data_IF_320515877461
#
_entry.id   IF_320515877461
#
_cell.length_a   1.000
_cell.length_b   1.000
_cell.length_c   1.000
_cell.angle_alpha   90.00
_cell.angle_beta   90.00
_cell.angle_gamma   90.00
#
_symmetry.space_group_name_H-M   'P 1'
#
loop_
_entity.id
_entity.type
_entity.pdbx_description
1 polymer ?
#
# COMPACT_ATOMS: atom_id res chain seq x y z
N UNK A 1 1.98 1.21 -17.17
CA UNK A 1 2.31 1.90 -16.16
C UNK A 1 2.32 0.87 -15.38
N UNK A 2 3.40 0.69 -15.18
CA UNK A 2 3.51 -0.46 -13.96
C UNK A 2 3.69 0.54 -12.38
N UNK A 3 2.38 -0.32 -11.64
CA UNK A 3 2.61 0.64 -10.35
C UNK A 3 3.21 -0.25 -9.69
N UNK A 4 4.11 0.53 -8.61
CA UNK A 4 4.75 -0.24 -7.50
C UNK A 4 4.57 -0.38 -6.51
N UNK A 5 4.73 -1.27 -5.45
CA UNK A 5 4.68 -1.51 -4.36
C UNK A 5 4.94 -0.35 -3.45
N UNK A 6 4.63 0.53 -2.57
CA UNK A 6 5.53 1.58 -1.88
C UNK A 6 5.82 0.62 -0.53
N UNK A 7 5.84 -0.29 -0.36
CA UNK A 7 5.80 -1.20 0.69
C UNK A 7 7.62 -2.16 0.38
N UNK A 8 7.02 -2.87 -0.99
CA UNK A 8 8.60 -4.38 -1.09
C UNK A 8 9.27 -3.96 -2.34
N UNK A 9 8.51 -2.22 -3.12
CA UNK A 9 8.90 -2.21 -4.15
C UNK A 9 8.68 -3.06 -5.50
N UNK A 10 7.95 -4.00 -5.11
CA UNK A 10 7.83 -4.81 -6.34
C UNK A 10 6.83 -3.97 -7.39
N UNK A 11 6.75 -4.76 -8.87
CA UNK A 11 6.05 -4.01 -9.91
C UNK A 11 5.02 -5.02 -9.86
N UNK A 12 3.61 -4.05 -10.05
CA UNK A 12 2.62 -4.60 -9.93
C UNK A 12 2.11 -4.77 -11.40
N UNK A 13 1.70 -4.77 -12.16
CA UNK A 13 1.08 -4.46 -13.49
C UNK A 13 -0.15 -4.47 -13.32
N UNK A 14 -0.94 -4.97 -12.65
CA UNK A 14 -2.44 -4.54 -12.57
C UNK A 14 -2.86 -5.18 -11.19
N UNK A 15 -2.62 -5.30 -10.17
CA UNK A 15 -3.17 -5.80 -8.56
C UNK A 15 -2.64 -5.01 -7.68
N UNK A 16 -2.33 -3.22 -7.89
CA UNK A 16 -2.15 -2.51 -7.01
C UNK A 16 -3.42 -2.35 -5.70
N UNK A 17 -3.32 -2.03 -4.54
CA UNK A 17 -4.56 -1.50 -3.80
C UNK A 17 -4.00 -0.18 -3.57
N UNK A 18 -4.61 1.00 -3.35
CA UNK A 18 -4.82 2.04 -2.72
C UNK A 18 -4.97 2.28 -1.39
N UNK A 19 -4.36 3.14 -0.42
CA UNK A 19 -4.20 2.94 0.83
C UNK A 19 -3.88 3.92 1.05
N UNK A 20 -4.55 4.91 2.28
CA UNK A 20 -4.39 6.08 2.72
C UNK A 20 -3.13 5.89 4.01
N UNK A 21 -2.09 6.40 4.56
CA UNK A 21 -1.35 6.11 5.14
C UNK A 21 -1.21 7.66 6.29
N UNK A 22 -1.75 7.33 7.20
CA UNK A 22 -1.50 9.35 7.75
C UNK A 22 0.02 9.08 8.46
N UNK A 23 0.58 10.02 7.98
CA UNK A 23 2.38 10.15 8.09
C UNK A 23 2.16 11.56 8.45
N UNK A 24 2.64 11.54 9.76
CA UNK A 24 3.30 13.28 10.46
C UNK A 24 2.16 14.56 9.97
N UNK A 25 0.52 13.51 10.27
CA UNK A 25 -0.53 14.65 10.09
C UNK A 25 -0.78 14.87 9.21
N UNK A 26 -0.16 14.22 7.80
CA UNK A 26 -0.39 14.37 6.26
C UNK A 26 -1.25 12.95 5.97
N UNK A 27 -2.66 12.59 5.29
CA UNK A 27 -3.12 11.75 4.78
C UNK A 27 -2.12 11.86 3.09
N UNK A 28 -1.48 10.43 2.68
CA UNK A 28 -1.13 10.26 1.73
C UNK A 28 -1.49 8.97 1.50
N UNK A 29 -1.88 9.40 -0.20
CA UNK A 29 -2.17 7.98 -0.77
C UNK A 29 -0.75 7.09 -1.36
N UNK A 30 -0.74 5.74 -0.99
CA UNK A 30 0.20 5.05 -1.41
C UNK A 30 0.07 3.71 -2.14
N UNK A 31 0.33 3.36 -3.10
CA UNK A 31 0.42 2.13 -3.74
C UNK A 31 0.97 0.41 -2.36
N UNK A 32 -0.51 -0.28 -2.81
CA UNK A 32 0.15 -1.80 -2.25
C UNK A 32 0.06 -2.44 -2.89
N UNK A 33 0.84 -3.80 -3.27
CA UNK A 33 0.75 -4.91 -3.46
C UNK A 33 -0.14 -5.39 -2.49
N UNK A 34 -1.42 -6.80 -2.93
CA UNK A 34 -1.92 -8.02 -2.48
C UNK A 34 -1.49 -8.24 -1.07
N UNK A 35 0.12 -8.49 -1.47
CA UNK A 35 0.08 -8.97 0.18
C UNK A 35 0.45 -8.32 1.14
N UNK A 36 1.44 -6.90 1.05
CA UNK A 36 1.25 -6.00 1.76
C UNK A 36 0.10 -4.99 2.33
N UNK A 37 -0.40 -5.08 1.31
CA UNK A 37 -2.03 -4.73 1.77
C UNK A 37 -2.51 -5.31 2.87
N UNK A 38 -2.79 -7.24 2.84
CA UNK A 38 -3.33 -7.79 3.50
C UNK A 38 -2.29 -7.71 4.64
N UNK A 39 -1.51 -7.82 5.25
CA UNK A 39 -0.64 -7.14 6.04
C UNK A 39 -0.60 -6.06 6.69
N UNK A 40 -1.21 -4.82 6.02
CA UNK A 40 -1.32 -4.09 6.38
C UNK A 40 -2.77 -3.09 7.04
N UNK A 41 -3.52 -4.33 6.55
CA UNK A 41 -5.01 -4.35 6.98
C UNK A 41 -4.86 -5.34 8.23
N UNK A 42 -4.38 -6.30 8.57
CA UNK A 42 -3.90 -6.64 9.83
C UNK A 42 -3.15 -6.20 10.85
N UNK A 43 -2.63 -5.48 10.38
CA UNK A 43 -2.10 -4.37 11.48
C UNK A 43 -2.77 -2.78 11.86
N UNK A 44 -3.95 -2.90 10.82
CA UNK A 44 -5.00 -2.11 11.06
C UNK A 44 -6.06 -2.44 12.38
N UNK A 45 -6.21 -3.83 12.35
CA UNK A 45 -6.97 -3.87 13.46
C UNK A 45 -6.86 -4.29 15.36
N UNK A 46 -5.67 -3.19 15.30
CA UNK A 46 -5.02 -3.60 16.84
C UNK A 46 -5.51 -2.01 17.33
#
# INVERSE_FOLDING_TARGET
>A
MSETCFYCQCECDDKVHYVSFHTNGEEREETLCPECYQEWLQGMQG
#
